data_IF_623171077110
#
_entry.id   IF_623171077110
#
_cell.length_a   1.000
_cell.length_b   1.000
_cell.length_c   1.000
_cell.angle_alpha   90.00
_cell.angle_beta   90.00
_cell.angle_gamma   90.00
#
_symmetry.space_group_name_H-M   'P 1'
#
loop_
_entity.id
_entity.type
_entity.pdbx_description
1 polymer ?
#
# COMPACT_ATOMS: atom_id res chain seq x y z
N UNK A 1 -22.26 30.97 -2.01
CA UNK A 1 -21.83 30.21 -1.66
C UNK A 1 -20.82 29.41 -2.04
N UNK A 2 -19.50 29.17 -1.87
CA UNK A 2 -18.68 28.56 -2.43
C UNK A 2 -19.23 27.16 -2.15
N UNK A 3 -18.95 25.83 -3.56
CA UNK A 3 -19.78 24.46 -3.95
C UNK A 3 -18.54 24.24 -2.83
N UNK A 4 -19.39 22.85 -2.10
CA UNK A 4 -18.27 22.43 -0.70
C UNK A 4 -17.52 21.42 -1.03
N UNK A 5 -16.24 22.04 -1.21
CA UNK A 5 -14.95 20.95 -1.30
C UNK A 5 -15.16 19.74 -1.14
N UNK A 6 -15.07 18.98 -2.49
CA UNK A 6 -15.20 17.51 -2.11
C UNK A 6 -14.16 17.07 -0.97
N UNK A 7 -14.88 16.07 -0.75
CA UNK A 7 -13.81 15.93 1.16
C UNK A 7 -12.80 14.92 0.51
N UNK A 8 -11.23 14.77 0.50
CA UNK A 8 -10.74 13.98 -0.19
C UNK A 8 -9.58 13.26 1.33
N UNK A 9 -9.33 11.98 0.88
CA UNK A 9 -7.99 11.84 2.12
C UNK A 9 -6.63 11.66 1.43
N UNK A 10 -5.32 11.94 2.10
CA UNK A 10 -4.34 10.78 1.72
C UNK A 10 -3.95 9.45 2.28
N UNK A 11 -4.12 8.55 1.28
CA UNK A 11 -3.38 7.64 1.89
C UNK A 11 -1.81 7.04 1.78
N UNK A 12 -1.05 6.77 2.82
CA UNK A 12 0.56 7.21 2.89
C UNK A 12 0.45 5.05 2.69
N UNK A 13 1.27 4.28 2.11
CA UNK A 13 0.77 3.15 1.92
C UNK A 13 2.47 2.38 2.51
N UNK A 14 2.37 1.71 3.32
CA UNK A 14 3.04 1.13 4.11
C UNK A 14 4.61 1.67 4.04
N UNK A 15 4.53 2.94 5.12
CA UNK A 15 6.16 3.61 5.01
C UNK A 15 7.03 2.38 6.25
N UNK A 16 7.03 1.66 5.84
CA UNK A 16 7.78 1.01 6.97
C UNK A 16 9.29 0.15 6.53
N UNK A 17 10.21 0.02 8.11
CA UNK A 17 11.02 -0.18 8.03
C UNK A 17 12.00 -1.68 7.03
N UNK A 18 11.28 -2.41 6.94
CA UNK A 18 11.15 -3.59 6.04
C UNK A 18 11.06 -2.95 3.93
N UNK A 19 10.39 -2.23 4.01
CA UNK A 19 10.17 -1.73 2.55
C UNK A 19 11.70 -0.61 2.23
N UNK A 20 12.30 -0.06 2.97
CA UNK A 20 13.75 0.81 2.88
C UNK A 20 14.81 0.53 2.49
N UNK A 21 15.57 1.43 2.49
CA UNK A 21 17.27 0.29 1.80
C UNK A 21 17.41 0.23 3.26
N UNK A 22 18.33 -1.46 3.28
CA UNK A 22 18.69 -2.04 4.44
C UNK A 22 17.25 -3.18 5.10
N UNK A 23 16.10 -2.84 4.59
CA UNK A 23 15.00 -3.55 5.26
C UNK A 23 15.17 -4.77 4.30
N UNK A 24 14.00 -5.86 4.99
CA UNK A 24 14.01 -7.61 4.54
C UNK A 24 13.68 -7.72 3.47
N UNK A 25 12.75 -6.78 2.75
CA UNK A 25 12.10 -6.46 1.52
C UNK A 25 12.31 -5.12 1.11
N UNK A 26 13.47 -4.73 0.63
CA UNK A 26 13.62 -3.17 0.59
C UNK A 26 12.92 -3.19 -0.73
N UNK A 27 12.68 -1.83 -1.11
CA UNK A 27 11.80 -1.25 -2.75
C UNK A 27 13.25 -0.30 -3.20
N UNK A 28 13.41 -0.61 -3.98
CA UNK A 28 14.72 0.55 -4.77
C UNK A 28 14.18 1.89 -4.74
N UNK A 29 15.42 2.99 -3.86
CA UNK A 29 15.20 4.35 -3.57
C UNK A 29 13.76 4.69 -3.01
N UNK A 30 13.15 3.34 -1.89
CA UNK A 30 12.01 3.56 -1.08
C UNK A 30 11.99 4.79 -0.15
N UNK A 31 13.37 5.29 0.53
CA UNK A 31 13.28 6.07 1.28
C UNK A 31 12.84 7.78 1.08
N UNK A 32 13.34 7.70 -0.22
CA UNK A 32 12.97 9.11 -1.00
C UNK A 32 11.72 9.47 -1.61
N UNK A 33 10.29 8.87 -0.67
CA UNK A 33 9.12 9.10 -1.28
C UNK A 33 8.93 9.76 0.87
N UNK A 34 9.78 9.53 1.36
CA UNK A 34 9.04 10.03 2.92
C UNK A 34 9.55 11.44 2.81
N UNK A 35 10.38 12.35 2.70
CA UNK A 35 9.95 13.77 2.61
C UNK A 35 8.65 14.02 1.77
N UNK A 36 8.71 13.74 0.86
CA UNK A 36 7.23 13.52 0.19
C UNK A 36 6.06 13.45 1.10
N UNK A 37 5.65 12.63 1.36
CA UNK A 37 5.36 12.01 2.54
C UNK A 37 4.57 13.15 4.29
N UNK A 38 5.77 13.57 4.11
CA UNK A 38 5.42 14.37 5.44
C UNK A 38 5.66 15.81 4.92
N UNK A 39 5.83 16.29 3.39
CA UNK A 39 4.98 17.78 2.78
C UNK A 39 3.56 17.07 2.57
N UNK A 40 3.28 16.12 2.14
CA UNK A 40 1.54 16.52 1.48
C UNK A 40 0.75 15.99 2.53
N UNK A 41 1.43 15.43 4.05
CA UNK A 41 0.43 15.41 4.85
C UNK A 41 -0.46 16.74 5.37
N UNK A 42 0.32 17.68 5.11
CA UNK A 42 0.16 19.06 5.22
C UNK A 42 -0.90 19.75 4.57
N UNK A 43 -1.49 18.82 3.34
CA UNK A 43 -1.95 19.23 2.45
C UNK A 43 -3.65 18.89 2.25
N UNK A 44 -3.72 17.87 3.31
CA UNK A 44 -5.14 17.29 3.40
C UNK A 44 -5.48 17.28 4.67
N UNK A 45 -6.39 17.44 5.11
CA UNK A 45 -7.51 17.18 6.59
C UNK A 45 -7.66 15.84 6.78
N UNK A 46 -7.14 14.88 5.89
CA UNK A 46 -7.56 13.33 6.51
C UNK A 46 -6.23 12.67 6.16
N UNK A 47 -5.44 12.53 7.20
CA UNK A 47 -4.37 11.80 6.83
C UNK A 47 -4.50 10.42 6.90
N UNK A 48 -4.63 8.88 6.63
CA UNK A 48 -4.98 7.51 7.13
C UNK A 48 -2.93 7.03 6.40
N UNK A 49 -2.43 6.10 7.58
CA UNK A 49 -1.68 5.01 6.87
C UNK A 49 -2.14 3.78 6.84
N UNK A 50 -1.07 3.05 6.04
CA UNK A 50 -1.00 1.24 6.03
C UNK A 50 -0.12 0.64 7.03
N UNK A 51 -0.30 0.07 7.35
CA UNK A 51 1.42 -1.36 7.25
C UNK A 51 0.85 -2.27 7.02
N UNK A 52 1.85 -3.54 6.14
CA UNK A 52 1.86 -4.76 6.26
C UNK A 52 2.25 -5.12 8.16
N UNK A 53 1.33 -6.42 8.29
CA UNK A 53 0.95 -6.82 9.74
C UNK A 53 1.06 -8.32 9.37
N UNK A 54 1.86 -9.01 9.34
CA UNK A 54 2.09 -10.35 8.96
C UNK A 54 2.11 -11.13 10.20
N UNK A 55 1.86 -12.05 10.32
CA UNK A 55 2.13 -13.16 11.55
C UNK A 55 3.41 -13.97 10.98
N UNK A 56 3.95 -14.45 12.27
CA UNK A 56 5.56 -15.07 11.61
C UNK A 56 5.44 -16.49 10.71
N UNK A 57 4.45 -16.68 11.01
CA UNK A 57 4.01 -18.22 10.33
C UNK A 57 3.22 -17.49 8.71
N UNK A 58 3.51 -16.16 8.46
CA UNK A 58 2.71 -16.21 7.23
C UNK A 58 3.00 -16.83 6.24
N UNK A 59 1.77 -17.49 5.17
CA UNK A 59 2.01 -18.19 4.13
C UNK A 59 2.24 -17.75 2.83
N UNK A 60 2.57 -16.15 2.97
CA UNK A 60 3.22 -15.98 1.75
C UNK A 60 4.74 -15.68 2.19
N UNK A 61 5.51 -16.04 2.83
CA UNK A 61 6.89 -16.33 3.46
C UNK A 61 7.67 -17.34 2.82
N UNK A 62 8.32 -17.22 1.82
CA UNK A 62 8.99 -18.26 0.91
C UNK A 62 10.01 -19.17 2.19
N UNK A 63 10.31 -18.50 3.20
CA UNK A 63 10.72 -19.70 4.83
C UNK A 63 9.68 -20.40 5.15
N UNK A 64 8.31 -20.36 5.00
CA UNK A 64 7.58 -21.53 5.38
C UNK A 64 7.45 -22.72 4.77
N UNK A 65 8.19 -22.60 3.32
CA UNK A 65 7.23 -23.31 2.20
C UNK A 65 9.35 -24.34 2.10
N UNK A 66 9.45 -25.67 2.45
CA UNK A 66 10.62 -26.22 2.34
C UNK A 66 10.61 -26.25 0.62
N UNK A 67 12.25 -26.24 0.00
CA UNK A 67 12.40 -26.14 -1.03
C UNK A 67 11.93 -24.90 -1.96
N UNK A 68 11.31 -23.42 -1.53
CA UNK A 68 11.08 -22.78 -1.97
C UNK A 68 11.84 -21.33 -2.19
N UNK A 69 11.70 -20.18 -2.75
CA UNK A 69 12.66 -18.74 -2.76
C UNK A 69 11.68 -18.20 -3.18
N UNK A 70 11.85 -16.84 -2.42
CA UNK A 70 11.41 -15.40 -2.86
C UNK A 70 11.28 -15.44 -4.34
N UNK A 71 9.65 -15.57 -4.70
CA UNK A 71 9.79 -15.06 -6.15
C UNK A 71 9.00 -16.08 -6.84
N UNK A 72 9.24 -17.24 -6.38
CA UNK A 72 8.34 -18.61 -6.35
C UNK A 72 6.82 -18.35 -6.16
N UNK A 73 6.10 -19.04 -6.98
CA UNK A 73 4.84 -19.18 -6.93
C UNK A 73 3.93 -20.28 -6.19
N UNK A 74 2.89 -19.92 -5.34
CA UNK A 74 1.97 -21.10 -5.27
C UNK A 74 0.98 -20.76 -4.65
N UNK A 75 -0.09 -22.40 -4.71
CA UNK A 75 -1.44 -21.88 -4.44
C UNK A 75 -1.74 -21.74 -2.91
N UNK A 76 -1.86 -20.51 -2.50
CA UNK A 76 -2.26 -20.11 -0.90
C UNK A 76 -3.52 -20.04 -1.20
N UNK A 77 -4.31 -20.87 0.01
CA UNK A 77 -5.66 -21.11 0.15
C UNK A 77 -6.83 -20.55 -1.42
N UNK A 78 -6.11 -21.32 -1.68
CA UNK A 78 -6.72 -21.57 -3.68
C UNK A 78 -6.35 -20.35 -4.51
N UNK A 79 -5.40 -19.29 -4.00
CA UNK A 79 -5.41 -18.32 -5.34
C UNK A 79 -4.19 -18.36 -5.37
N UNK A 80 -3.15 -17.53 -6.51
CA UNK A 80 -1.85 -18.02 -6.75
C UNK A 80 -1.09 -16.67 -5.68
N UNK A 81 -0.20 -17.28 -5.12
CA UNK A 81 0.64 -16.51 -4.45
C UNK A 81 2.67 -16.48 -4.49
N UNK A 82 2.41 -15.24 -4.86
CA UNK A 82 3.89 -14.67 -5.02
C UNK A 82 4.49 -15.01 -3.76
N UNK A 83 5.30 -15.95 -3.50
CA UNK A 83 6.40 -16.11 -2.27
C UNK A 83 7.70 -14.96 -1.61
N UNK A 84 7.41 -14.01 -0.97
CA UNK A 84 7.94 -13.11 -0.58
C UNK A 84 9.05 -13.35 0.83
N UNK A 85 10.61 -12.77 1.16
CA UNK A 85 11.13 -12.92 2.34
C UNK A 85 10.31 -12.34 3.32
N UNK A 86 10.62 -13.44 4.55
CA UNK A 86 10.05 -12.33 6.06
C UNK A 86 10.05 -11.26 5.99
N UNK A 87 8.83 -10.59 5.88
CA UNK A 87 9.28 -8.99 6.37
C UNK A 87 7.69 -8.65 7.41
N UNK A 88 7.89 -7.25 7.74
CA UNK A 88 6.96 -6.46 8.46
C UNK A 88 6.22 -7.31 9.15
N UNK A 89 6.79 -8.21 10.12
CA UNK A 89 6.13 -9.19 10.85
C UNK A 89 5.82 -8.78 12.16
N UNK A 90 4.58 -9.05 13.04
CA UNK A 90 3.94 -8.19 13.63
C UNK A 90 4.97 -8.08 15.07
N UNK A 91 4.60 -6.73 15.67
CA UNK A 91 5.20 -6.34 16.74
C UNK A 91 7.39 -6.73 16.56
N UNK A 92 7.38 -6.48 15.17
CA UNK A 92 9.11 -6.42 15.16
C UNK A 92 9.46 -5.09 14.39
N UNK A 93 11.00 -4.39 14.76
CA UNK A 93 11.40 -3.57 14.45
C UNK A 93 10.80 -2.92 12.18
N UNK A 94 11.31 -4.25 12.02
CA UNK A 94 10.82 -4.12 10.39
C UNK A 94 9.50 -3.66 10.31
N UNK A 95 8.22 -4.43 10.74
CA UNK A 95 7.23 -3.83 10.75
C UNK A 95 6.59 -2.50 11.18
N UNK A 96 7.71 -1.85 11.47
CA UNK A 96 7.22 -0.26 12.13
C UNK A 96 7.44 0.58 10.96
N UNK A 97 6.97 2.03 11.51
CA UNK A 97 7.02 3.20 10.28
C UNK A 97 8.74 3.66 10.42
N UNK A 98 9.27 3.51 9.24
CA UNK A 98 10.82 4.46 9.31
C UNK A 98 10.65 5.48 10.23
N UNK A 99 11.85 5.49 11.24
CA UNK A 99 11.90 6.71 12.30
C UNK A 99 11.79 8.26 11.63
N UNK A 100 12.58 8.42 10.53
CA UNK A 100 12.45 9.69 9.66
C UNK A 100 10.72 9.86 9.23
N UNK A 101 9.82 9.25 9.59
CA UNK A 101 8.66 9.44 9.28
C UNK A 101 7.85 10.32 10.55
N UNK A 102 7.24 11.19 9.71
CA UNK A 102 6.44 12.13 10.72
C UNK A 102 5.11 11.65 10.92
N UNK A 103 4.76 10.83 12.15
CA UNK A 103 3.59 10.30 12.28
C UNK A 103 2.56 11.03 12.85
N UNK A 104 2.61 12.12 13.26
CA UNK A 104 1.96 13.35 14.07
C UNK A 104 0.65 13.91 13.70
N UNK A 105 0.42 13.49 11.99
CA UNK A 105 -0.69 13.76 11.26
C UNK A 105 -1.72 12.86 10.60
N UNK A 106 -1.10 11.18 11.38
CA UNK A 106 -2.14 10.48 10.93
C UNK A 106 -3.42 9.83 11.50
N UNK A 107 -4.56 10.19 11.02
CA UNK A 107 -5.72 10.01 12.04
C UNK A 107 -5.84 8.31 12.11
N UNK A 108 -5.14 7.52 11.64
CA UNK A 108 -5.78 6.48 11.69
C UNK A 108 -4.79 5.45 10.58
N UNK A 109 -3.98 4.35 11.61
CA UNK A 109 -3.36 3.28 10.75
C UNK A 109 -4.03 1.90 10.53
N UNK A 110 -4.34 1.34 9.38
CA UNK A 110 -4.66 0.22 9.32
C UNK A 110 -3.78 -0.71 8.49
N UNK A 111 -4.05 -1.94 9.48
CA UNK A 111 -3.20 -3.19 9.14
C UNK A 111 -3.69 -4.00 8.23
N UNK A 112 -2.90 -4.70 6.98
CA UNK A 112 -3.33 -5.82 6.55
C UNK A 112 -2.18 -6.75 6.36
N UNK A 113 -2.74 -8.08 5.55
CA UNK A 113 -1.91 -9.00 5.93
C UNK A 113 -1.99 -10.01 7.19
N UNK A 114 -3.05 -9.72 7.75
CA UNK A 114 -2.42 -9.80 9.14
C UNK A 114 -3.33 -11.34 9.33
N UNK A 115 -3.54 -12.16 8.51
CA UNK A 115 -4.25 -13.06 8.35
C UNK A 115 -3.20 -14.47 7.78
N UNK A 116 -3.52 -15.60 8.19
CA UNK A 116 -1.28 -16.61 8.16
C UNK A 116 -1.80 -17.28 6.76
N UNK A 117 -3.14 -17.23 6.08
CA UNK A 117 -3.26 -17.98 4.89
C UNK A 117 -3.75 -17.47 3.91
N UNK A 118 -3.76 -15.94 3.91
CA UNK A 118 -4.01 -14.89 2.44
C UNK A 118 -3.05 -13.49 2.94
N UNK A 119 -2.42 -13.54 1.70
CA UNK A 119 -2.38 -11.95 1.48
C UNK A 119 -3.13 -10.68 1.46
N UNK A 120 -2.56 -9.65 1.85
CA UNK A 120 -3.27 -8.38 1.32
C UNK A 120 -2.28 -7.76 0.84
N UNK A 121 -2.44 -7.11 -0.46
CA UNK A 121 -1.47 -6.14 -1.15
C UNK A 121 -2.77 -4.93 -1.09
N UNK A 122 -3.91 -4.99 -1.48
CA UNK A 122 -4.58 -3.88 -1.05
C UNK A 122 -4.95 -3.46 0.09
N UNK A 123 -4.65 -2.33 0.37
CA UNK A 123 -5.41 -1.51 1.51
C UNK A 123 -6.43 -1.50 2.16
N UNK A 124 -7.51 -2.10 0.93
CA UNK A 124 -9.15 -2.47 1.56
C UNK A 124 -9.02 -3.93 1.72
N UNK A 125 -8.96 -4.83 1.33
CA UNK A 125 -9.19 -5.94 0.95
C UNK A 125 -7.80 -7.25 0.85
N UNK A 126 -8.22 -8.55 1.38
CA UNK A 126 -7.15 -9.45 1.03
C UNK A 126 -7.16 -9.45 -0.16
N UNK A 127 -6.05 -10.26 -0.90
CA UNK A 127 -5.88 -11.28 -2.38
C UNK A 127 -7.13 -11.74 -2.88
N UNK A 128 -8.01 -12.36 -1.76
CA UNK A 128 -9.55 -13.12 -2.68
C UNK A 128 -10.54 -12.19 -2.14
N UNK A 129 -10.22 -10.78 -2.12
CA UNK A 129 -11.72 -10.15 -1.14
C UNK A 129 -13.00 -10.78 -0.10
N UNK A 130 -12.41 -11.52 0.63
CA UNK A 130 -13.08 -12.12 1.53
C UNK A 130 -12.73 -11.68 2.86
N UNK A 131 -12.01 -11.15 3.11
CA UNK A 131 -11.56 -9.62 4.48
C UNK A 131 -11.58 -8.35 3.40
N UNK A 132 -11.85 -7.48 4.61
CA UNK A 132 -11.74 -6.02 4.60
C UNK A 132 -10.81 -5.56 5.86
N UNK A 133 -10.13 -4.91 5.51
CA UNK A 133 -9.29 -4.36 6.62
C UNK A 133 -10.20 -2.93 7.25
N UNK A 134 -11.14 -2.30 6.75
CA UNK A 134 -12.12 -1.56 7.47
C UNK A 134 -11.79 -0.07 6.85
N UNK A 135 -10.82 0.15 5.91
CA UNK A 135 -10.78 1.43 5.58
C UNK A 135 -11.52 1.71 4.60
N UNK A 136 -12.38 1.24 3.96
CA UNK A 136 -13.71 1.51 3.22
C UNK A 136 -14.68 1.93 4.03
N UNK A 137 -14.86 1.59 4.86
CA UNK A 137 -15.95 1.61 6.15
C UNK A 137 -15.47 3.50 6.45
N UNK A 138 -14.82 3.15 7.61
CA UNK A 138 -13.81 5.04 7.83
C UNK A 138 -13.91 5.66 6.95
N UNK A 139 -13.18 5.42 5.65
CA UNK A 139 -13.20 6.90 4.35
C UNK A 139 -15.00 7.14 4.00
N UNK A 140 -15.97 6.07 4.23
CA UNK A 140 -17.39 6.40 3.82
C UNK A 140 -18.17 7.39 4.84
N UNK A 141 -17.77 6.63 6.42
CA UNK A 141 -18.34 6.99 7.47
C UNK A 141 -17.75 8.83 7.21
N UNK A 142 -16.77 8.93 6.69
CA UNK A 142 -15.99 10.13 7.08
C UNK A 142 -16.60 11.31 5.79
N UNK A 143 -17.78 10.55 4.58
CA UNK A 143 -17.78 11.20 3.46
C UNK A 143 -16.76 11.95 2.47
N UNK A 144 -15.96 10.55 2.71
CA UNK A 144 -14.84 10.96 1.62
C UNK A 144 -15.44 9.81 0.08
N UNK A 145 -15.04 11.00 -0.62
CA UNK A 145 -15.37 10.67 -2.15
C UNK A 145 -13.85 10.18 -3.13
N UNK A 146 -13.21 11.05 -2.63
CA UNK A 146 -11.62 11.05 -3.54
C UNK A 146 -10.54 10.83 -2.78
N UNK A 147 -9.33 9.86 -3.51
CA UNK A 147 -8.66 9.25 -2.78
C UNK A 147 -6.96 9.62 -3.26
N UNK A 148 -5.89 10.03 -2.58
CA UNK A 148 -4.86 10.13 -3.22
C UNK A 148 -3.91 8.82 -2.52
N UNK A 149 -3.44 8.33 -3.37
CA UNK A 149 -1.89 6.81 -3.03
C UNK A 149 -1.34 7.76 -2.88
N UNK A 150 -0.24 7.29 -1.82
CA UNK A 150 1.23 7.29 -2.62
C UNK A 150 2.17 6.61 -1.34
N UNK A 151 3.37 5.83 -1.61
CA UNK A 151 3.64 5.18 -0.86
C UNK A 151 4.70 3.58 -1.65
N UNK A 152 4.64 2.89 -0.77
CA UNK A 152 5.09 1.48 -1.27
C UNK A 152 4.20 0.26 -1.39
N UNK A 153 4.52 -0.76 -2.78
CA UNK A 153 5.36 -0.55 -3.54
C UNK A 153 4.39 -0.30 -4.55
N UNK A 154 4.94 0.19 -5.37
CA UNK A 154 3.68 0.95 -6.78
C UNK A 154 3.35 0.02 -7.31
N UNK A 155 3.96 -1.41 -8.04
CA UNK A 155 3.76 -2.15 -8.59
C UNK A 155 2.92 -3.07 -7.76
N UNK A 156 2.88 -3.12 -6.25
CA UNK A 156 2.13 -4.24 -5.38
C UNK A 156 0.95 -3.34 -4.91
N UNK A 157 1.40 -2.70 -3.52
CA UNK A 157 0.68 -2.48 -2.01
C UNK A 157 -0.45 -1.48 -3.25
N UNK A 158 -0.20 -0.17 -3.41
CA UNK A 158 -0.18 0.69 -4.17
C UNK A 158 -1.15 0.39 -5.67
N UNK A 159 -0.68 -0.04 -6.73
CA UNK A 159 -1.38 -0.57 -7.66
C UNK A 159 -2.92 -1.31 -7.12
N UNK A 160 -2.63 -2.65 -6.41
CA UNK A 160 -3.99 -2.85 -5.41
C UNK A 160 -5.12 -2.39 -4.65
N UNK A 161 -4.65 -1.45 -4.33
CA UNK A 161 -5.27 -0.26 -4.10
C UNK A 161 -5.79 0.46 -4.47
N UNK A 162 -5.33 1.28 -5.78
CA UNK A 162 -5.91 1.87 -6.50
C UNK A 162 -6.77 1.59 -6.84
N UNK A 163 -6.77 0.23 -7.49
CA UNK A 163 -7.95 -0.59 -8.54
C UNK A 163 -8.75 -1.18 -7.10
N UNK A 164 -8.78 -1.00 -6.45
CA UNK A 164 -10.19 -1.57 -5.42
C UNK A 164 -11.12 -0.49 -5.15
N UNK A 165 -9.61 1.16 -4.85
CA UNK A 165 -11.00 1.87 -4.62
C UNK A 165 -11.76 2.52 -5.76
N UNK A 166 -11.02 1.82 -7.18
CA UNK A 166 -11.84 2.60 -7.98
C UNK A 166 -13.25 1.32 -8.21
N UNK A 167 -12.96 -0.16 -7.76
CA UNK A 167 -14.21 -0.86 -7.59
C UNK A 167 -14.92 -0.27 -6.77
N UNK A 168 -14.45 0.29 -5.59
CA UNK A 168 -15.30 0.91 -4.37
C UNK A 168 -16.08 2.18 -5.10
N UNK A 169 -16.10 2.78 -5.77
CA UNK A 169 -16.37 4.03 -6.78
C UNK A 169 -15.84 5.13 -6.25
N UNK A 170 -14.74 5.36 -5.18
CA UNK A 170 -14.25 6.65 -4.91
C UNK A 170 -13.37 6.88 -6.43
N UNK A 171 -12.92 8.24 -6.49
CA UNK A 171 -12.46 9.23 -7.04
C UNK A 171 -11.11 9.02 -6.58
N UNK A 172 -10.16 8.44 -7.47
CA UNK A 172 -8.79 7.55 -7.18
C UNK A 172 -7.58 8.26 -7.39
N UNK A 173 -6.37 8.94 -6.95
CA UNK A 173 -5.13 9.45 -7.90
C UNK A 173 -3.93 8.75 -7.36
N UNK A 174 -3.31 8.80 -7.89
CA UNK A 174 -1.74 8.06 -7.22
C UNK A 174 -1.06 8.84 -7.68
N UNK A 175 0.23 9.70 -6.72
CA UNK A 175 1.24 10.76 -6.45
C UNK A 175 2.29 9.42 -7.14
N UNK A 176 2.60 9.77 -8.18
CA UNK A 176 3.51 8.70 -9.26
C UNK A 176 5.18 9.15 -8.65
N UNK A 177 5.41 10.12 -8.61
CA UNK A 177 7.00 10.55 -7.85
C UNK A 177 6.52 10.48 -5.73
N UNK A 178 5.63 10.54 -5.83
CA UNK A 178 5.55 9.63 -4.27
C UNK A 178 5.66 8.33 -3.83
N UNK A 179 5.83 7.56 -5.10
CA UNK A 179 6.12 6.23 -5.15
C UNK A 179 6.97 5.51 -5.70
N UNK A 180 7.09 4.61 -5.10
CA UNK A 180 8.83 3.57 -5.46
C UNK A 180 8.18 1.86 -5.49
N UNK A 181 8.90 0.92 -7.15
CA UNK A 181 8.20 -0.25 -7.59
C UNK A 181 9.50 -1.52 -7.06
N UNK A 182 9.13 -2.44 -6.52
CA UNK A 182 9.64 -3.46 -6.21
C UNK A 182 10.56 -4.24 -7.70
N UNK A 183 9.75 -3.67 -9.03
CA UNK A 183 10.18 -4.52 -10.02
C UNK A 183 10.66 -5.47 -10.62
N UNK A 184 10.37 -6.60 -9.67
CA UNK A 184 10.30 -8.02 -9.93
C UNK A 184 10.98 -8.76 -10.92
N UNK A 185 10.02 -8.14 -12.47
CA UNK A 185 10.33 -8.44 -13.85
C UNK A 185 10.29 -7.12 -14.01
N UNK A 186 11.43 -7.09 -15.39
CA UNK A 186 11.73 -5.47 -16.26
C UNK A 186 9.89 -5.12 -16.97
N UNK A 187 9.81 -4.02 -16.66
CA UNK A 187 8.37 -3.14 -16.96
C UNK A 187 7.34 -3.63 -16.52
N UNK A 188 7.20 -4.50 -14.97
CA UNK A 188 6.52 -4.15 -13.39
C UNK A 188 5.70 -2.40 -13.41
N UNK A 189 6.69 -1.84 -13.14
CA UNK A 189 6.39 -0.70 -12.97
C UNK A 189 5.41 0.38 -14.06
N UNK A 190 6.09 -0.12 -15.58
CA UNK A 190 5.28 0.28 -16.38
C UNK A 190 3.63 -0.12 -16.43
N UNK A 191 3.79 -1.21 -16.20
CA UNK A 191 2.17 -2.15 -16.79
C UNK A 191 1.45 -1.90 -15.29
N UNK A 192 2.06 -1.86 -14.34
CA UNK A 192 1.22 -1.45 -13.24
C UNK A 192 0.54 0.26 -13.19
N UNK A 193 1.14 0.95 -14.27
CA UNK A 193 0.93 2.23 -14.21
C UNK A 193 -0.21 2.20 -15.23
N UNK A 194 -0.56 1.65 -16.68
CA UNK A 194 -1.29 0.92 -17.68
C UNK A 194 -2.43 0.56 -17.01
N UNK A 195 -2.62 -0.48 -16.15
CA UNK A 195 -3.45 -1.56 -15.30
C UNK A 195 -4.26 -0.59 -14.56
N UNK A 196 -3.63 0.79 -13.73
CA UNK A 196 -4.40 1.50 -13.17
C UNK A 196 -4.65 2.39 -13.57
N UNK A 197 -4.76 3.46 -15.07
CA UNK A 197 -5.18 3.97 -15.60
C UNK A 197 -6.14 3.32 -16.27
N UNK A 198 -6.25 2.49 -17.24
CA UNK A 198 -7.43 1.42 -17.56
C UNK A 198 -8.22 1.27 -16.52
N UNK A 199 -7.89 1.25 -15.26
CA UNK A 199 -8.97 1.01 -14.45
C UNK A 199 -10.30 2.50 -13.91
N UNK A 200 -9.27 3.58 -14.46
CA UNK A 200 -9.66 5.00 -14.70
C UNK A 200 -9.45 6.01 -13.21
N UNK A 201 -7.98 5.03 -12.61
CA UNK A 201 -7.34 6.18 -11.83
C UNK A 201 -6.56 7.00 -12.31
N UNK A 202 -6.20 8.37 -11.94
CA UNK A 202 -5.64 9.81 -12.29
C UNK A 202 -4.05 9.61 -11.49
N UNK A 203 -3.19 9.54 -12.60
CA UNK A 203 -2.04 9.51 -12.37
C UNK A 203 -1.33 10.84 -12.12
N UNK A 204 -0.87 11.45 -11.12
CA UNK A 204 -0.40 13.25 -11.06
C UNK A 204 0.73 12.77 -10.52
N UNK A 205 1.43 14.09 -10.17
CA UNK A 205 2.94 14.13 -9.60
C UNK A 205 2.32 15.44 -8.28
N UNK A 206 3.41 15.01 -7.46
CA UNK A 206 3.35 16.59 -6.40
C UNK A 206 2.71 17.73 -7.02
N UNK A 207 3.60 18.35 -8.10
CA UNK A 207 3.34 19.73 -8.48
C UNK A 207 1.60 20.26 -8.88
N UNK A 208 0.99 18.92 -9.02
CA UNK A 208 -0.26 18.78 -10.38
C UNK A 208 -1.19 18.87 -8.64
N UNK A 209 -0.71 19.27 -7.38
CA UNK A 209 -2.26 19.12 -6.25
C UNK A 209 -1.74 20.53 -5.32
#
# INVERSE_FOLDING_TARGET
MTAPSVKSALILVDLQNDFLPGGALAVPHGDEVIPLADELQQRFDLVVATKDWHPADHGSFAANHPGKEPGDRIILDGIEQILWPVHCVQNTHGAEFVPSFDTSRIDHVFHKGTERNIDSYSTFFDNAHRRHTGLAHYLKKRGIKEIYLMGLALDYCVKYSALDARHLGLKTYVIVDGCRGIELRPGDIARALEEMKRAGTILLKNSDI
#
